data_IF_329440590645
#
_entry.id   IF_329440590645
#
_cell.length_a   1.000
_cell.length_b   1.000
_cell.length_c   1.000
_cell.angle_alpha   90.00
_cell.angle_beta   90.00
_cell.angle_gamma   90.00
#
_symmetry.space_group_name_H-M   'P 1'
#
loop_
_entity.id
_entity.type
_entity.pdbx_description
1 polymer ?
#
# COMPACT_ATOMS: atom_id res chain seq x y z
N UNK A 1 12.94 -12.21 28.74
CA UNK A 1 12.10 -12.19 27.36
C UNK A 1 11.18 -13.16 27.20
N UNK A 2 9.89 -12.82 27.97
CA UNK A 2 9.20 -13.73 27.82
C UNK A 2 8.14 -13.10 26.44
N UNK A 3 8.21 -13.79 25.42
CA UNK A 3 7.30 -14.13 24.54
C UNK A 3 6.67 -15.12 25.16
N UNK A 4 5.43 -15.33 25.29
CA UNK A 4 4.43 -16.17 25.23
C UNK A 4 3.76 -16.54 24.13
N UNK A 5 4.49 -17.39 23.28
CA UNK A 5 4.51 -17.38 21.74
C UNK A 5 2.89 -18.13 21.74
N UNK A 6 1.85 -17.17 22.15
CA UNK A 6 0.74 -18.14 21.86
C UNK A 6 -0.33 -17.59 20.31
N UNK A 7 0.00 -18.55 19.33
CA UNK A 7 -0.61 -18.41 18.21
C UNK A 7 -1.69 -17.42 18.09
N UNK A 8 -1.42 -16.28 17.09
CA UNK A 8 -2.64 -14.96 17.44
C UNK A 8 -2.77 -15.14 16.17
N UNK A 9 -4.18 -15.79 16.29
CA UNK A 9 -5.21 -16.12 14.80
C UNK A 9 -5.20 -14.81 13.75
N UNK A 10 -4.75 -13.70 14.25
CA UNK A 10 -5.28 -12.32 13.88
C UNK A 10 -4.34 -11.19 14.14
N UNK A 11 -4.39 -10.26 13.09
CA UNK A 11 -3.34 -8.97 13.21
C UNK A 11 -4.54 -8.18 14.28
N UNK A 12 -3.53 -8.05 15.23
CA UNK A 12 -4.58 -6.81 16.51
C UNK A 12 -4.60 -5.74 15.84
N UNK A 13 -3.70 -4.91 14.87
CA UNK A 13 -4.12 -3.64 13.97
C UNK A 13 -4.74 -3.74 13.02
N UNK A 14 -6.46 -3.83 13.06
CA UNK A 14 -7.20 -3.52 12.43
C UNK A 14 -7.52 -2.62 10.84
N UNK A 15 -6.89 -3.07 10.28
CA UNK A 15 -7.27 -2.26 8.81
C UNK A 15 -8.05 -2.54 7.97
N UNK A 16 -9.03 -3.90 8.37
CA UNK A 16 -10.26 -3.79 7.25
C UNK A 16 -11.18 -2.95 6.74
N UNK A 17 -11.05 -1.43 7.83
CA UNK A 17 -11.98 -0.45 7.52
C UNK A 17 -11.18 0.59 6.85
N UNK A 18 -10.23 1.39 7.22
CA UNK A 18 -9.24 1.57 6.42
C UNK A 18 -8.81 1.33 4.86
N UNK A 19 -8.42 -0.07 4.26
CA UNK A 19 -8.77 -0.61 2.83
C UNK A 19 -9.39 -0.64 2.47
N UNK A 20 -11.00 -0.58 3.05
CA UNK A 20 -12.07 -0.34 2.43
C UNK A 20 -12.34 0.79 1.97
N UNK A 21 -12.42 2.17 2.88
CA UNK A 21 -12.68 2.92 2.62
C UNK A 21 -11.29 3.49 1.29
N UNK A 22 -10.33 3.35 1.32
CA UNK A 22 -9.00 4.04 0.78
C UNK A 22 -8.96 3.24 -0.76
N UNK A 23 -9.54 2.23 -0.28
CA UNK A 23 -9.71 1.29 -2.51
C UNK A 23 -11.00 2.03 -2.56
N UNK A 24 -12.45 2.36 -2.27
CA UNK A 24 -12.96 3.08 -2.69
C UNK A 24 -12.23 4.41 -3.35
N UNK A 25 -11.91 5.46 -2.93
CA UNK A 25 -11.19 6.23 -3.26
C UNK A 25 -10.56 6.51 -4.03
N UNK A 26 -9.64 5.10 -4.07
CA UNK A 26 -8.34 5.06 -5.41
C UNK A 26 -9.16 3.84 -6.73
N UNK A 27 -10.36 3.56 -6.28
CA UNK A 27 -11.19 3.29 -7.19
C UNK A 27 -11.33 4.39 -8.04
N UNK A 28 -12.08 5.36 -7.51
CA UNK A 28 -12.68 6.65 -8.49
C UNK A 28 -11.71 7.40 -9.32
N UNK A 29 -10.71 7.23 -8.51
CA UNK A 29 -9.26 7.25 -9.81
C UNK A 29 -9.22 6.75 -11.04
N UNK A 30 -9.30 5.62 -10.38
CA UNK A 30 -9.09 4.72 -11.98
C UNK A 30 -10.10 4.56 -12.43
N UNK A 31 -11.77 4.77 -12.28
CA UNK A 31 -12.68 5.02 -12.85
C UNK A 31 -12.97 6.43 -13.91
N UNK A 32 -12.47 7.27 -13.39
CA UNK A 32 -12.03 9.21 -14.12
C UNK A 32 -10.86 8.24 -15.47
N UNK A 33 -9.85 7.80 -15.05
CA UNK A 33 -9.04 6.88 -16.01
C UNK A 33 -10.02 6.65 -16.97
N UNK A 34 -10.62 5.55 -17.03
CA UNK A 34 -10.99 5.02 -17.69
C UNK A 34 -12.29 5.62 -18.75
N UNK A 35 -12.63 6.71 -17.93
CA UNK A 35 -13.88 7.38 -18.65
C UNK A 35 -12.98 8.65 -19.83
N UNK A 36 -12.07 9.47 -19.38
CA UNK A 36 -10.94 9.92 -20.10
C UNK A 36 -10.50 8.82 -21.45
N UNK A 37 -10.11 7.90 -21.17
CA UNK A 37 -9.40 7.62 -22.35
C UNK A 37 -10.88 7.02 -23.35
N UNK A 38 -11.95 6.29 -22.44
CA UNK A 38 -13.14 6.23 -23.32
C UNK A 38 -13.65 7.62 -23.64
N UNK A 39 -13.47 8.14 -23.58
CA UNK A 39 -14.03 9.34 -24.69
C UNK A 39 -13.19 9.66 -25.74
N UNK A 40 -12.27 8.58 -26.11
CA UNK A 40 -11.73 9.62 -27.58
C UNK A 40 -12.08 7.68 -28.59
N UNK A 41 -12.29 7.93 -29.65
CA UNK A 41 -12.17 6.92 -30.80
C UNK A 41 -10.79 6.09 -30.96
N UNK A 42 -11.66 4.56 -30.59
CA UNK A 42 -10.06 3.19 -30.72
C UNK A 42 -9.59 3.22 -31.60
N UNK A 43 -8.10 3.28 -31.17
CA UNK A 43 -7.03 3.02 -32.52
C UNK A 43 -6.76 4.51 -33.68
N UNK A 44 -7.12 5.75 -33.11
CA UNK A 44 -7.04 6.86 -33.59
C UNK A 44 -6.06 7.49 -33.35
N UNK A 45 -4.19 7.27 -33.93
CA UNK A 45 -3.17 7.59 -32.99
C UNK A 45 -3.00 8.98 -33.09
N UNK A 46 -3.75 9.83 -33.21
CA UNK A 46 -3.85 11.56 -33.49
C UNK A 46 -4.50 11.47 -32.07
N UNK A 47 -5.46 10.72 -31.52
CA UNK A 47 -6.04 11.05 -29.97
C UNK A 47 -5.07 11.27 -28.87
N UNK A 48 -3.94 10.55 -28.84
CA UNK A 48 -2.94 9.81 -27.96
C UNK A 48 -2.21 11.09 -27.35
N UNK A 49 -1.51 11.75 -28.05
CA UNK A 49 -0.95 13.46 -27.34
C UNK A 49 -2.03 14.24 -26.50
N UNK A 50 -3.24 14.18 -26.98
CA UNK A 50 -4.25 14.31 -26.18
C UNK A 50 -5.10 13.86 -24.94
N UNK A 51 -5.46 12.53 -24.85
CA UNK A 51 -5.13 11.49 -23.95
C UNK A 51 -4.32 11.51 -22.84
N UNK A 52 -2.92 11.53 -23.44
CA UNK A 52 -1.76 11.51 -22.32
C UNK A 52 -1.47 13.02 -21.52
N UNK A 53 -1.71 13.58 -22.22
CA UNK A 53 -1.93 15.31 -21.83
C UNK A 53 -3.06 15.39 -20.68
N UNK A 54 -4.28 14.98 -20.62
CA UNK A 54 -5.63 15.06 -19.76
C UNK A 54 -5.50 14.23 -18.94
N UNK A 55 -4.69 13.15 -18.95
CA UNK A 55 -4.26 11.94 -18.16
C UNK A 55 -3.27 12.37 -16.70
N UNK A 56 -1.91 13.51 -17.65
CA UNK A 56 -1.33 13.83 -16.69
C UNK A 56 -1.38 15.20 -16.19
N UNK A 57 -2.23 16.43 -16.68
CA UNK A 57 -3.55 17.04 -15.81
C UNK A 57 -4.03 16.65 -14.78
N UNK A 58 -4.79 15.57 -14.78
CA UNK A 58 -5.52 14.96 -14.11
C UNK A 58 -4.80 14.60 -12.63
N UNK A 59 -3.34 14.01 -13.15
CA UNK A 59 -2.80 13.21 -12.12
C UNK A 59 -1.84 14.27 -10.80
N UNK A 60 -2.05 15.83 -12.27
CA UNK A 60 -1.58 17.18 -10.94
C UNK A 60 -2.96 17.73 -10.49
N UNK A 61 -4.35 17.68 -10.48
CA UNK A 61 -5.09 17.95 -10.40
C UNK A 61 -5.33 17.58 -8.57
N UNK A 62 -4.86 15.91 -8.71
CA UNK A 62 -5.08 15.18 -7.77
C UNK A 62 -4.29 15.30 -6.45
N UNK A 63 -3.66 16.36 -6.41
CA UNK A 63 -2.27 16.57 -5.49
C UNK A 63 -2.78 16.95 -3.91
N UNK A 64 -4.13 17.39 -4.10
CA UNK A 64 -4.80 18.10 -2.63
C UNK A 64 -5.43 16.96 -2.02
N UNK A 65 -6.00 17.03 -2.97
CA UNK A 65 -7.34 15.87 -2.83
C UNK A 65 -6.26 13.72 -2.59
N UNK A 66 -5.13 13.75 -3.31
CA UNK A 66 -4.55 12.67 -2.71
C UNK A 66 -4.01 12.92 -1.20
N UNK A 67 -3.13 14.11 -0.93
CA UNK A 67 -3.03 14.37 0.22
C UNK A 67 -4.06 14.35 1.30
N UNK A 68 -5.00 14.92 0.97
CA UNK A 68 -6.48 14.67 1.98
C UNK A 68 -6.52 13.07 2.29
N UNK A 69 -6.81 12.46 1.26
CA UNK A 69 -7.15 10.85 1.05
C UNK A 69 -6.45 10.02 1.85
N UNK A 70 -4.74 10.37 1.51
CA UNK A 70 -3.54 9.38 1.99
C UNK A 70 -3.57 9.75 3.63
N UNK A 71 -3.78 11.30 4.01
CA UNK A 71 -3.64 11.70 5.88
C UNK A 71 -4.65 10.73 6.27
N UNK A 72 -6.30 11.19 5.73
CA UNK A 72 -7.50 10.14 6.27
C UNK A 72 -7.12 8.99 6.56
N UNK A 73 -6.49 7.86 5.64
CA UNK A 73 -6.05 6.91 5.89
C UNK A 73 -4.72 6.18 6.71
N UNK A 74 -3.84 7.44 6.80
CA UNK A 74 -2.71 7.04 8.12
C UNK A 74 -3.46 7.42 9.18
N UNK A 75 -4.25 8.24 9.66
CA UNK A 75 -4.88 8.41 10.82
C UNK A 75 -5.72 7.74 11.31
N UNK A 76 -6.40 7.00 10.14
CA UNK A 76 -7.23 5.85 10.89
C UNK A 76 -6.44 4.81 11.54
N UNK A 77 -5.58 4.69 10.52
CA UNK A 77 -4.50 3.52 10.55
C UNK A 77 -4.03 3.87 12.07
N UNK A 78 -3.30 4.55 12.26
CA UNK A 78 -2.68 5.09 13.65
C UNK A 78 -3.32 4.94 14.56
N UNK A 79 -4.99 5.12 14.52
CA UNK A 79 -5.80 4.98 15.65
C UNK A 79 -5.61 3.65 16.38
N UNK A 80 -5.48 2.95 14.71
CA UNK A 80 -5.68 1.43 15.23
C UNK A 80 -4.60 0.80 15.87
N UNK A 81 -3.49 1.10 15.25
CA UNK A 81 -1.92 1.10 15.67
C UNK A 81 -1.74 1.59 17.54
N UNK A 82 -2.54 2.54 18.21
CA UNK A 82 -2.27 2.96 19.32
C UNK A 82 -3.61 2.15 19.97
N UNK A 83 -4.43 1.51 19.47
CA UNK A 83 -5.31 0.69 20.39
C UNK A 83 -5.13 -0.68 20.41
N UNK A 84 -3.73 -1.43 18.94
CA UNK A 84 -3.50 -2.64 19.51
C UNK A 84 -2.32 -2.53 20.73
N UNK A 85 -1.70 -0.93 20.71
CA UNK A 85 -0.26 -1.00 21.67
C UNK A 85 -1.09 -0.92 22.81
N UNK A 86 -2.17 -0.16 23.47
CA UNK A 86 -2.60 0.02 24.59
C UNK A 86 -3.09 -1.12 24.60
N UNK A 87 -3.66 -2.05 24.34
CA UNK A 87 -4.04 -3.06 24.93
C UNK A 87 -2.57 -4.30 25.14
N UNK A 88 -1.58 -4.27 24.23
CA UNK A 88 -0.52 -4.96 24.51
C UNK A 88 0.44 -4.26 25.78
N UNK A 89 0.20 -3.11 25.95
CA UNK A 89 1.02 -2.91 27.31
C UNK A 89 0.23 -2.82 27.92
N UNK A 90 -0.69 -3.35 28.89
CA UNK A 90 -1.62 -3.66 29.42
C UNK A 90 -1.09 -3.94 31.28
N UNK A 91 -0.18 -5.19 30.75
CA UNK A 91 0.59 -5.56 32.07
C UNK A 91 2.24 -4.69 31.82
N UNK A 92 2.56 -3.74 31.75
CA UNK A 92 3.60 -3.49 31.29
C UNK A 92 3.50 -1.97 32.21
N UNK A 93 4.98 -1.82 32.44
CA UNK A 93 5.13 -0.95 33.53
C UNK A 93 4.02 0.92 32.60
N UNK A 94 4.02 1.50 33.70
CA UNK A 94 3.60 2.77 33.44
C UNK A 94 3.91 3.55 32.61
N UNK A 95 5.70 3.95 32.99
CA UNK A 95 6.40 4.64 31.82
C UNK A 95 6.18 4.15 30.33
N UNK A 96 6.20 2.51 30.83
CA UNK A 96 7.04 2.09 29.36
C UNK A 96 5.60 2.49 28.58
N UNK A 97 4.22 2.21 28.98
CA UNK A 97 3.32 2.16 28.73
C UNK A 97 3.23 3.95 27.58
N UNK A 98 3.51 4.95 28.39
CA UNK A 98 2.96 6.02 27.78
C UNK A 98 4.48 7.03 26.70
N UNK A 99 5.29 6.08 26.81
CA UNK A 99 6.21 6.38 26.05
C UNK A 99 5.96 5.13 24.49
N UNK A 100 5.49 4.65 24.76
CA UNK A 100 5.16 3.78 23.10
C UNK A 100 3.65 4.30 23.10
N UNK A 101 2.78 4.99 23.79
CA UNK A 101 1.48 5.85 23.22
C UNK A 101 1.78 7.01 22.60
N UNK A 102 2.91 7.88 22.99
CA UNK A 102 3.30 9.14 22.91
C UNK A 102 4.70 9.19 22.03
N UNK A 103 5.04 8.01 21.34
CA UNK A 103 6.21 7.86 20.24
C UNK A 103 5.90 8.65 19.15
N UNK A 104 7.14 9.58 18.81
CA UNK A 104 6.76 10.63 17.85
C UNK A 104 6.99 9.65 16.47
N UNK A 105 5.85 9.43 16.20
CA UNK A 105 5.67 8.85 15.05
C UNK A 105 5.31 10.16 13.26
N UNK A 106 5.75 10.89 13.91
CA UNK A 106 5.49 12.73 12.76
C UNK A 106 6.31 11.73 11.84
N UNK A 107 7.65 11.96 11.59
CA UNK A 107 8.51 11.56 10.69
C UNK A 107 7.96 10.56 10.00
N UNK A 108 7.66 9.21 10.54
CA UNK A 108 7.21 7.88 9.21
C UNK A 108 5.54 8.24 8.80
N UNK A 109 4.82 9.15 9.80
CA UNK A 109 3.87 9.54 8.72
C UNK A 109 3.70 10.41 7.88
N UNK A 110 4.75 11.51 7.96
CA UNK A 110 5.37 12.46 6.78
C UNK A 110 5.32 11.79 5.87
N UNK A 111 6.68 10.38 5.52
CA UNK A 111 7.09 9.68 4.37
C UNK A 111 6.32 9.19 4.25
N UNK A 112 5.13 8.39 4.83
CA UNK A 112 4.22 7.44 4.58
C UNK A 112 3.41 8.44 3.37
N UNK A 113 2.72 9.62 4.28
CA UNK A 113 2.09 10.73 3.09
C UNK A 113 2.73 11.17 1.75
N UNK A 114 3.99 11.32 1.87
CA UNK A 114 5.04 11.70 0.21
C UNK A 114 4.31 10.71 -0.36
N UNK A 115 4.78 9.67 -0.08
CA UNK A 115 4.27 7.96 -0.68
C UNK A 115 3.21 7.83 -1.63
N UNK A 116 2.07 8.27 -0.13
CA UNK A 116 0.57 7.78 -0.47
C UNK A 116 0.64 8.85 -1.70
N UNK A 117 0.53 10.03 -2.09
CA UNK A 117 0.88 11.53 -2.91
C UNK A 117 1.29 10.52 -3.90
N UNK A 118 2.35 10.10 -4.27
CA UNK A 118 2.96 9.88 -5.50
C UNK A 118 2.36 8.45 -5.74
N UNK A 119 1.86 7.33 -5.28
CA UNK A 119 1.29 6.52 -5.46
C UNK A 119 -0.10 6.38 -6.09
N UNK A 120 -0.82 7.52 -5.92
CA UNK A 120 -2.13 7.98 -5.85
C UNK A 120 -2.10 8.77 -7.48
N UNK A 121 -0.92 9.20 -7.51
CA UNK A 121 -0.59 9.87 -8.99
C UNK A 121 -0.46 9.34 -10.21
N UNK A 122 0.36 7.96 -9.46
CA UNK A 122 1.15 6.80 -10.61
C UNK A 122 0.12 6.85 -11.31
N UNK A 123 -1.67 6.22 -10.54
CA UNK A 123 -2.52 5.36 -11.40
C UNK A 123 -3.02 6.08 -12.77
N UNK A 124 -3.23 7.53 -12.75
CA UNK A 124 -3.37 8.61 -13.98
C UNK A 124 -2.00 8.50 -15.04
N UNK A 125 -0.83 8.37 -14.41
CA UNK A 125 0.63 8.70 -15.39
C UNK A 125 0.95 7.51 -15.90
N UNK A 126 0.49 6.35 -15.06
CA UNK A 126 1.09 5.27 -15.66
C UNK A 126 0.07 4.49 -16.53
N UNK A 127 -1.34 5.12 -16.35
CA UNK A 127 -2.56 4.88 -18.01
C UNK A 127 -1.81 5.93 -18.74
N UNK A 128 -1.30 7.14 -18.74
CA UNK A 128 -0.47 7.90 -20.01
C UNK A 128 0.27 7.27 -20.64
N UNK A 129 1.42 6.76 -19.86
CA UNK A 129 2.51 5.88 -20.28
C UNK A 129 1.82 4.93 -20.96
N UNK A 130 0.79 3.88 -20.89
CA UNK A 130 0.51 2.62 -21.46
C UNK A 130 -0.14 3.32 -22.71
N UNK A 131 -1.39 4.11 -22.65
CA UNK A 131 -1.71 4.08 -23.76
C UNK A 131 -0.80 4.86 -24.91
N UNK A 132 0.51 5.77 -24.38
CA UNK A 132 1.52 6.10 -25.57
C UNK A 132 2.24 4.91 -26.06
N UNK A 133 2.53 4.40 -24.89
CA UNK A 133 3.64 2.80 -25.72
C UNK A 133 2.58 1.91 -26.68
N UNK A 134 1.04 1.69 -26.11
CA UNK A 134 0.30 0.77 -27.38
C UNK A 134 0.07 1.69 -27.72
N UNK A 135 0.22 3.05 -28.55
CA UNK A 135 0.00 3.59 -29.71
C UNK A 135 1.31 3.34 -30.62
N UNK A 136 2.54 3.55 -29.99
CA UNK A 136 3.66 3.13 -31.10
C UNK A 136 3.40 1.90 -31.32
N UNK A 137 3.57 0.82 -30.73
CA UNK A 137 3.17 -0.16 -31.12
C UNK A 137 2.16 -0.77 -31.97
N UNK A 138 1.19 -0.09 -32.15
CA UNK A 138 0.04 0.31 -33.17
C UNK A 138 0.05 0.41 -34.24
N UNK A 139 1.18 1.75 -34.31
CA UNK A 139 1.84 2.49 -35.76
C UNK A 139 2.91 1.42 -36.60
N UNK A 140 3.87 0.77 -35.25
CA UNK A 140 5.04 -0.14 -35.95
C UNK A 140 4.04 -1.39 -37.12
N UNK A 141 2.86 -2.00 -36.02
CA UNK A 141 2.27 -2.79 -36.86
C UNK A 141 0.78 -2.97 -36.97
N UNK A 142 0.19 -2.28 -38.31
CA UNK A 142 -0.62 -1.72 -38.86
C UNK A 142 -1.95 -3.61 -38.80
N UNK A 143 -1.02 -4.48 -39.17
CA UNK A 143 -1.84 -6.35 -38.80
C UNK A 143 -2.87 -6.11 -37.43
N UNK A 144 -2.31 -5.85 -36.14
CA UNK A 144 -2.63 -5.98 -34.82
C UNK A 144 -3.49 -4.81 -34.77
N UNK A 145 -3.62 -3.40 -35.38
CA UNK A 145 -4.08 -2.36 -35.04
C UNK A 145 -5.41 -2.66 -34.10
N UNK A 146 -6.50 -3.42 -34.48
CA UNK A 146 -8.02 -3.59 -33.52
C UNK A 146 -7.69 -4.28 -32.36
N UNK A 147 -6.57 -4.87 -32.16
CA UNK A 147 -6.07 -5.72 -31.24
C UNK A 147 -5.40 -4.61 -30.07
N UNK A 148 -4.71 -3.72 -30.17
CA UNK A 148 -3.83 -2.48 -29.62
C UNK A 148 -5.16 -1.41 -29.55
N UNK A 149 -5.93 -1.29 -30.55
CA UNK A 149 -7.08 -0.32 -30.07
C UNK A 149 -8.21 -1.15 -28.71
N UNK A 150 -8.23 -2.02 -28.65
CA UNK A 150 -8.94 -2.70 -27.44
C UNK A 150 -7.95 -3.24 -26.26
N UNK A 151 -6.92 -3.01 -26.13
CA UNK A 151 -5.72 -3.04 -25.36
C UNK A 151 -5.61 -1.72 -24.75
N UNK A 152 -6.11 -0.57 -25.20
CA UNK A 152 -5.74 0.64 -25.03
C UNK A 152 -6.88 1.33 -23.59
N UNK A 153 -8.36 0.83 -24.85
CA UNK A 153 -8.94 0.44 -23.62
C UNK A 153 -9.37 0.02 -22.48
N UNK A 154 -8.25 -0.89 -22.49
CA UNK A 154 -8.12 -2.07 -21.19
C UNK A 154 -7.51 -1.09 -20.55
N UNK A 155 -6.68 0.12 -20.48
CA UNK A 155 -5.80 0.59 -19.26
C UNK A 155 -6.18 1.09 -18.29
N UNK A 156 -7.72 1.48 -18.38
CA UNK A 156 -8.67 1.37 -17.52
C UNK A 156 -8.81 0.49 -16.48
N UNK A 157 -9.23 -0.58 -17.15
CA UNK A 157 -8.86 -2.17 -15.88
C UNK A 157 -7.69 -2.35 -15.44
N UNK A 158 -6.48 -1.93 -16.00
CA UNK A 158 -5.24 -2.22 -15.68
C UNK A 158 -5.05 -1.13 -14.64
N UNK A 159 -5.27 0.52 -14.63
CA UNK A 159 -5.66 1.44 -13.46
C UNK A 159 -6.55 0.84 -12.26
N UNK A 160 -7.72 0.10 -13.22
CA UNK A 160 -8.23 -0.41 -11.52
C UNK A 160 -7.69 -1.19 -10.57
N UNK A 161 -7.63 -2.41 -11.53
CA UNK A 161 -6.42 -3.49 -10.90
C UNK A 161 -4.72 -2.42 -10.05
N UNK A 162 -4.19 -1.82 -10.56
CA UNK A 162 -3.31 -0.92 -9.85
C UNK A 162 -3.86 -0.16 -8.64
N UNK A 163 -5.24 0.35 -8.41
CA UNK A 163 -5.60 1.29 -7.24
C UNK A 163 -5.89 0.09 -6.45
N UNK A 164 -6.52 -0.75 -6.93
CA UNK A 164 -6.48 -2.34 -6.10
C UNK A 164 -5.12 -2.37 -5.07
N UNK A 165 -4.46 -3.03 -6.12
CA UNK A 165 -2.61 -3.31 -5.05
C UNK A 165 -2.60 -2.45 -4.38
N UNK A 166 -2.49 -1.38 -4.77
CA UNK A 166 -1.90 0.43 -4.03
C UNK A 166 -3.01 0.17 -2.69
N UNK A 167 -3.94 0.27 -2.94
CA UNK A 167 -5.03 -0.08 -1.21
C UNK A 167 -4.62 -0.98 -0.33
N UNK A 168 -4.83 -2.28 -0.69
CA UNK A 168 -4.12 -3.25 0.10
C UNK A 168 -2.41 -3.13 0.67
N UNK A 169 -2.01 -3.07 -0.24
CA UNK A 169 -0.75 -2.62 0.13
C UNK A 169 0.27 -1.46 0.92
N UNK A 170 -0.35 -0.90 0.43
CA UNK A 170 0.10 0.29 1.34
C UNK A 170 -0.91 0.58 3.06
N UNK A 171 -2.43 0.19 2.70
CA UNK A 171 -2.66 0.29 4.17
C UNK A 171 -2.07 -0.86 5.20
N UNK A 172 -1.59 -2.34 4.70
CA UNK A 172 -0.86 -2.84 5.47
C UNK A 172 1.03 -2.27 5.46
N UNK A 173 1.47 -1.60 4.72
CA UNK A 173 2.90 -1.06 5.29
C UNK A 173 2.51 0.00 5.83
N UNK A 174 1.84 0.95 5.95
CA UNK A 174 1.70 1.67 7.39
C UNK A 174 0.91 1.55 8.32
N UNK A 175 0.25 0.53 8.50
CA UNK A 175 0.18 -0.05 9.57
C UNK A 175 1.73 -0.66 10.53
N UNK A 176 2.10 -1.54 9.60
CA UNK A 176 3.45 -1.87 9.62
C UNK A 176 4.67 -0.95 10.16
N UNK A 177 4.31 -0.11 9.48
CA UNK A 177 5.73 1.06 9.57
C UNK A 177 5.36 1.96 10.89
N UNK A 178 3.84 2.28 11.11
CA UNK A 178 3.90 2.96 12.46
C UNK A 178 4.05 2.02 13.82
N UNK A 179 3.80 0.20 13.36
CA UNK A 179 4.39 -0.24 14.73
C UNK A 179 5.72 -0.22 14.83
N UNK A 180 6.25 -0.51 14.09
CA UNK A 180 7.68 -0.21 13.96
C UNK A 180 8.33 0.94 14.24
N UNK A 181 7.56 2.01 14.21
CA UNK A 181 8.17 3.44 14.52
C UNK A 181 7.65 3.66 15.80
N UNK A 182 6.91 2.79 16.51
CA UNK A 182 6.82 2.42 18.46
C UNK A 182 7.44 1.64 18.82
N UNK A 183 8.04 0.88 17.88
CA UNK A 183 8.74 -0.20 18.81
C UNK A 183 9.80 0.26 18.60
N UNK A 184 10.81 0.90 17.91
CA UNK A 184 11.90 1.11 17.85
C UNK A 184 12.07 2.33 19.09
N UNK A 185 10.99 3.55 18.78
CA UNK A 185 11.32 4.42 20.47
C UNK A 185 10.92 3.67 21.58
N UNK A 186 10.86 2.30 21.81
CA UNK A 186 11.44 1.65 23.27
C UNK A 186 12.27 0.97 23.18
N UNK A 187 13.23 0.92 21.80
CA UNK A 187 14.01 -0.15 22.26
C UNK A 187 14.33 -1.81 21.48
N UNK A 188 13.30 -1.80 21.16
CA UNK A 188 12.59 -3.11 20.07
C UNK A 188 13.84 -2.93 19.33
N UNK A 189 14.43 -4.28 18.91
CA UNK A 189 15.34 -4.61 17.98
C UNK A 189 14.59 -5.35 16.81
N UNK A 190 13.72 -5.72 17.33
CA UNK A 190 12.97 -6.93 16.07
C UNK A 190 11.76 -6.88 16.27
N UNK A 191 11.04 -8.16 15.41
CA UNK A 191 9.59 -8.37 16.01
C UNK A 191 9.59 -9.88 15.59
N UNK A 192 8.66 -10.52 16.11
CA UNK A 192 8.45 -12.24 15.53
C UNK A 192 7.21 -11.62 14.46
N UNK A 193 7.81 -12.81 13.14
CA UNK A 193 6.80 -12.36 11.52
C UNK A 193 5.28 -13.17 11.76
N UNK A 194 4.45 -12.79 11.61
CA UNK A 194 2.96 -13.50 11.73
C UNK A 194 2.55 -13.25 10.54
N UNK A 195 1.61 -14.40 10.02
CA UNK A 195 0.71 -14.42 9.19
C UNK A 195 -0.88 -14.44 9.07
N UNK A 196 -1.18 -14.19 8.10
CA UNK A 196 -2.71 -14.21 8.39
C UNK A 196 -3.53 -15.70 8.51
N UNK A 197 -1.94 -16.68 8.40
CA UNK A 197 -2.54 -18.45 8.50
C UNK A 197 -4.01 -18.61 7.72
N UNK A 198 -4.02 -17.80 6.46
CA UNK A 198 -5.02 -18.11 5.89
C UNK A 198 -4.62 -19.26 3.91
N UNK A 199 -4.93 -19.60 3.59
CA UNK A 199 -4.93 -20.05 2.01
C UNK A 199 -4.04 -19.31 0.89
N UNK A 200 -4.61 -18.09 0.96
CA UNK A 200 -3.82 -17.37 0.32
C UNK A 200 -2.26 -16.57 0.31
N UNK A 201 -2.14 -17.21 1.94
CA UNK A 201 -0.37 -16.50 2.04
C UNK A 201 0.26 -17.14 1.29
N UNK A 202 1.85 -16.64 1.19
CA UNK A 202 2.43 -17.29 0.04
C UNK A 202 3.70 -18.16 0.52
N UNK A 203 4.01 -19.11 0.49
CA UNK A 203 5.22 -20.15 0.89
C UNK A 203 5.86 -19.76 1.69
N UNK A 204 6.75 -18.83 0.82
CA UNK A 204 7.90 -17.61 1.70
C UNK A 204 7.50 -17.45 2.73
N UNK A 205 6.08 -16.52 2.53
CA UNK A 205 5.76 -16.05 3.71
C UNK A 205 5.27 -16.89 4.85
N UNK A 206 4.58 -17.87 4.54
CA UNK A 206 4.27 -19.04 5.55
C UNK A 206 5.46 -19.46 6.10
N UNK A 207 7.06 -19.84 5.46
CA UNK A 207 8.07 -20.08 6.06
C UNK A 207 8.58 -18.87 6.81
N UNK A 208 7.96 -18.01 7.14
CA UNK A 208 8.41 -16.83 7.97
C UNK A 208 7.85 -17.06 9.52
N UNK A 209 6.37 -17.26 9.83
CA UNK A 209 5.98 -17.93 10.92
C UNK A 209 6.74 -17.82 11.64
N UNK A 210 6.54 -17.15 13.14
CA UNK A 210 7.05 -17.45 14.51
C UNK A 210 8.81 -17.19 14.13
N UNK A 211 9.36 -16.58 13.17
CA UNK A 211 10.60 -16.27 12.94
C UNK A 211 10.73 -14.76 13.16
N UNK A 212 11.98 -14.52 14.28
CA UNK A 212 12.49 -13.01 14.89
C UNK A 212 13.19 -12.37 13.64
N UNK A 213 12.71 -11.19 13.15
CA UNK A 213 13.45 -10.72 12.56
C UNK A 213 13.84 -9.20 12.81
N UNK A 214 15.13 -8.56 13.13
CA UNK A 214 15.90 -7.67 13.27
C UNK A 214 15.27 -6.69 12.37
N UNK A 215 14.34 -4.97 12.79
CA UNK A 215 14.08 -4.29 11.78
C UNK A 215 15.08 -3.85 11.61
N UNK A 216 16.53 -4.10 11.66
CA UNK A 216 17.47 -2.97 10.51
C UNK A 216 17.66 -4.20 9.35
N UNK A 217 17.43 -5.37 9.36
CA UNK A 217 17.55 -6.76 8.26
C UNK A 217 16.49 -7.17 8.04
N UNK A 218 15.58 -6.44 6.84
CA UNK A 218 14.12 -6.96 6.10
C UNK A 218 14.51 -8.11 5.76
N UNK A 219 14.13 -9.60 5.47
CA UNK A 219 14.13 -10.89 4.68
C UNK A 219 13.57 -10.21 2.74
N UNK A 220 14.35 -10.97 2.32
CA UNK A 220 13.97 -11.11 0.78
C UNK A 220 13.59 -12.56 0.30
N UNK A 221 11.86 -11.86 0.24
CA UNK A 221 10.72 -13.10 -0.21
C UNK A 221 10.51 -12.41 -1.14
N UNK A 222 10.50 -13.77 -2.26
CA UNK A 222 9.52 -13.77 -3.78
C UNK A 222 10.43 -12.53 -4.63
N UNK A 223 11.75 -12.25 -4.23
CA UNK A 223 12.64 -11.37 -5.07
C UNK A 223 12.66 -9.75 -4.27
N UNK A 224 11.74 -9.71 -3.48
CA UNK A 224 11.11 -8.43 -2.71
C UNK A 224 11.64 -8.66 -1.75
N UNK A 225 12.47 -7.24 -1.02
CA UNK A 225 12.91 -7.06 0.49
C UNK A 225 11.87 -6.92 1.75
N UNK A 226 11.37 -6.81 2.61
CA UNK A 226 10.39 -6.20 2.94
C UNK A 226 10.05 -6.45 4.52
N UNK A 227 9.74 -5.89 5.04
CA UNK A 227 8.66 -6.45 6.68
C UNK A 227 7.69 -6.98 6.65
N UNK A 228 7.27 -7.78 7.22
CA UNK A 228 5.60 -8.54 7.83
C UNK A 228 4.96 -7.62 6.78
N UNK A 229 4.27 -7.28 6.16
CA UNK A 229 3.38 -6.61 5.88
C UNK A 229 3.54 -5.28 4.66
N UNK A 230 5.02 -5.05 4.65
CA UNK A 230 5.00 -4.40 3.77
C UNK A 230 5.46 -4.34 2.12
N UNK A 231 5.18 -5.83 2.06
CA UNK A 231 5.26 -7.00 0.39
C UNK A 231 3.94 -6.72 -0.26
N UNK A 232 3.85 -6.60 -1.30
CA UNK A 232 3.19 -6.32 -2.18
C UNK A 232 1.53 -7.75 -1.62
N UNK A 233 0.08 -7.12 -1.64
CA UNK A 233 -1.01 -7.93 -1.33
C UNK A 233 -0.45 -8.55 0.08
N UNK A 234 0.66 -8.40 0.71
CA UNK A 234 1.11 -9.18 1.98
C UNK A 234 -0.12 -8.57 3.17
N UNK A 235 -0.39 -10.05 4.08
CA UNK A 235 -1.38 -9.69 4.80
C UNK A 235 -0.67 -10.09 6.42
N UNK A 236 0.74 -10.60 6.26
CA UNK A 236 1.35 -10.47 7.46
C UNK A 236 1.61 -9.46 8.53
N UNK A 237 2.03 -9.08 9.83
CA UNK A 237 2.09 -8.74 10.65
C UNK A 237 3.58 -8.38 11.23
N UNK A 238 4.03 -7.82 11.89
CA UNK A 238 4.98 -7.78 13.07
C UNK A 238 4.58 -7.95 14.26
N UNK A 239 4.92 -8.65 15.07
CA UNK A 239 4.88 -8.36 16.42
C UNK A 239 5.65 -8.33 16.89
N UNK A 240 5.59 -7.15 17.62
CA UNK A 240 7.18 -6.66 18.08
C UNK A 240 7.59 -6.91 19.13
N UNK A 241 9.40 -7.31 19.46
CA UNK A 241 9.41 -7.89 20.83
C UNK A 241 10.22 -6.57 21.78
N UNK A 242 9.26 -5.80 22.74
CA UNK A 242 9.77 -5.18 23.67
C UNK A 242 10.40 -5.09 24.60
N UNK A 243 11.97 -4.70 24.52
CA UNK A 243 12.57 -4.80 25.84
C UNK A 243 11.66 -5.44 27.45
N UNK A 244 12.43 -5.96 28.32
CA UNK A 244 11.92 -5.62 29.64
C UNK A 244 12.41 -4.58 30.28
#
# INVERSE_FOLDING_TARGET
>A
MRTIDRKKNRNPVRTSRAEREYQRSLTQVARQVGAIINGFPPGDPSAEPTISQILRKYADALNDWAIATGARMITEVNQQDRKAWAARTEEMSKALRDEILHADTGTAMRGLLSEQVTLIKSIPLDAAQRVHELTLQGIEDATRANEIAKEIRRSGEVAASRAQLIARTEVSRTAATLTEARAKATGSEGYIWRTAHDGTVRSSHKAMEGKFIPWSSPPTLDKLTGHAGCLPNCRCWPEPVIPE
#
